data_IF_588325526278
#
_entry.id   IF_588325526278
#
_cell.length_a   1.000
_cell.length_b   1.000
_cell.length_c   1.000
_cell.angle_alpha   90.00
_cell.angle_beta   90.00
_cell.angle_gamma   90.00
#
_symmetry.space_group_name_H-M   'P 1'
#
loop_
_entity.id
_entity.type
_entity.pdbx_description
1 polymer ?
#
# COMPACT_ATOMS: atom_id res chain seq x y z
N UNK A 1 16.46 -3.61 -36.44
CA UNK A 1 17.32 -3.79 -35.61
C UNK A 1 16.32 -3.06 -34.19
N UNK A 2 15.48 -3.77 -33.13
CA UNK A 2 15.12 -2.57 -32.24
C UNK A 2 16.42 -2.68 -31.15
N UNK A 3 16.80 -1.59 -31.34
CA UNK A 3 18.10 -1.95 -30.08
C UNK A 3 17.55 -1.32 -28.88
N UNK A 4 17.70 -2.21 -27.78
CA UNK A 4 17.31 -2.27 -26.51
C UNK A 4 17.86 -1.12 -26.05
N UNK A 5 17.20 0.00 -25.96
CA UNK A 5 17.85 0.88 -24.65
C UNK A 5 18.10 0.49 -23.23
N UNK A 6 19.31 0.30 -22.95
CA UNK A 6 19.39 0.37 -21.31
C UNK A 6 18.67 1.52 -20.71
N UNK A 7 18.09 1.25 -19.68
CA UNK A 7 17.38 2.57 -18.83
C UNK A 7 18.63 3.12 -17.49
N UNK A 8 18.86 3.82 -17.56
CA UNK A 8 19.69 4.68 -16.56
C UNK A 8 19.36 4.51 -15.16
N UNK A 9 19.99 4.61 -14.33
CA UNK A 9 19.76 4.51 -13.23
C UNK A 9 18.66 5.31 -12.37
N UNK A 10 18.69 6.44 -13.03
CA UNK A 10 17.34 7.72 -12.61
C UNK A 10 16.42 7.38 -13.48
N UNK A 11 16.16 7.15 -14.28
CA UNK A 11 15.06 6.20 -15.17
C UNK A 11 14.42 5.07 -14.36
N UNK A 12 15.68 4.12 -13.60
CA UNK A 12 14.62 3.25 -13.23
C UNK A 12 14.04 3.83 -11.80
N UNK A 13 15.05 4.61 -11.29
CA UNK A 13 14.38 5.00 -9.83
C UNK A 13 12.91 5.77 -10.29
N UNK A 14 13.19 6.51 -11.18
CA UNK A 14 11.66 6.88 -11.77
C UNK A 14 10.40 5.92 -11.65
N UNK A 15 10.99 5.05 -12.40
CA UNK A 15 9.71 4.20 -12.79
C UNK A 15 9.21 3.22 -11.18
N UNK A 16 10.12 2.82 -10.35
CA UNK A 16 10.23 1.83 -9.47
C UNK A 16 9.22 3.27 -8.60
N UNK A 17 9.66 4.40 -8.21
CA UNK A 17 8.59 5.40 -7.51
C UNK A 17 7.19 5.35 -8.55
N UNK A 18 7.02 5.40 -9.67
CA UNK A 18 6.10 5.22 -10.12
C UNK A 18 5.18 4.36 -9.64
N UNK A 19 5.79 3.45 -9.43
CA UNK A 19 4.94 1.70 -9.50
C UNK A 19 4.65 1.66 -8.00
N UNK A 20 5.51 2.30 -6.86
CA UNK A 20 5.19 2.58 -5.29
C UNK A 20 4.14 3.16 -5.61
N UNK A 21 3.88 4.76 -6.18
CA UNK A 21 2.29 5.22 -5.76
C UNK A 21 1.19 4.49 -6.77
N UNK A 22 1.54 4.37 -7.68
CA UNK A 22 -0.10 3.34 -8.27
C UNK A 22 -0.24 1.81 -7.43
N UNK A 23 0.97 1.27 -6.51
CA UNK A 23 0.45 0.25 -5.83
C UNK A 23 -0.51 1.00 -4.83
N UNK A 24 0.35 2.46 -3.76
CA UNK A 24 -0.23 2.78 -2.73
C UNK A 24 -1.72 3.22 -2.95
N UNK A 25 -2.01 3.80 -3.93
CA UNK A 25 -3.34 4.41 -4.67
C UNK A 25 -3.98 2.91 -4.57
N UNK A 26 -3.98 2.24 -5.56
CA UNK A 26 -4.43 0.93 -5.33
C UNK A 26 -5.38 0.16 -4.29
N UNK A 27 -4.23 0.50 -3.01
CA UNK A 27 -4.30 -0.15 -1.71
C UNK A 27 -5.32 0.83 -0.87
N UNK A 28 -5.40 2.19 -1.48
CA UNK A 28 -6.17 3.01 -0.61
C UNK A 28 -7.25 3.41 -1.26
N UNK A 29 -7.69 2.85 -2.25
CA UNK A 29 -8.97 2.91 -3.38
C UNK A 29 -9.96 1.56 -2.63
N UNK A 30 -8.77 0.09 -2.89
CA UNK A 30 -9.40 -1.08 -2.10
C UNK A 30 -10.09 -0.85 -1.01
N UNK A 31 -9.84 0.28 -0.13
CA UNK A 31 -10.08 0.63 1.63
C UNK A 31 -11.16 1.49 1.50
N UNK A 32 -11.17 2.41 0.30
CA UNK A 32 -12.34 3.45 0.11
C UNK A 32 -14.03 3.18 0.93
N UNK A 33 -14.28 2.25 0.64
CA UNK A 33 -15.74 1.78 0.92
C UNK A 33 -15.96 1.78 2.77
N UNK A 34 -14.73 1.66 3.39
CA UNK A 34 -15.25 1.91 4.74
C UNK A 34 -15.12 2.80 5.08
N UNK A 35 -14.75 3.84 4.70
CA UNK A 35 -14.34 5.50 4.52
C UNK A 35 -16.10 6.24 4.23
N UNK A 36 -16.38 5.02 3.22
CA UNK A 36 -17.69 5.51 3.00
C UNK A 36 -18.76 5.13 3.66
N UNK A 37 -18.68 3.98 4.20
CA UNK A 37 -19.70 3.07 5.09
C UNK A 37 -19.76 3.92 6.28
N UNK A 38 -18.51 4.26 7.00
CA UNK A 38 -18.43 5.56 8.29
C UNK A 38 -18.87 6.38 8.00
N UNK A 39 -18.65 7.47 6.84
CA UNK A 39 -19.63 8.49 6.66
C UNK A 39 -21.28 8.45 6.25
N UNK A 40 -21.65 7.33 5.72
CA UNK A 40 -23.12 7.30 5.68
C UNK A 40 -23.86 6.78 6.89
N UNK A 41 -22.91 5.90 7.81
CA UNK A 41 -23.61 5.78 8.93
C UNK A 41 -23.46 6.93 10.07
N UNK A 42 -22.77 7.51 9.89
CA UNK A 42 -22.80 8.84 10.62
C UNK A 42 -21.77 8.28 11.94
N UNK A 43 -20.97 7.22 11.54
CA UNK A 43 -20.14 6.34 12.34
C UNK A 43 -18.63 7.07 12.23
N UNK A 44 -17.42 6.84 13.42
CA UNK A 44 -15.96 7.19 12.93
C UNK A 44 -15.48 5.99 12.40
N UNK A 45 -14.32 6.44 11.27
CA UNK A 45 -13.75 4.95 10.68
C UNK A 45 -13.01 4.14 11.51
N UNK A 46 -13.27 3.24 11.13
CA UNK A 46 -12.76 2.40 12.62
C UNK A 46 -10.76 2.45 12.79
N UNK A 47 -10.75 2.22 13.47
CA UNK A 47 -8.97 3.01 14.34
C UNK A 47 -8.09 2.52 13.26
N UNK A 48 -8.29 1.10 12.74
CA UNK A 48 -7.26 -0.27 12.02
C UNK A 48 -7.72 0.45 11.03
N UNK A 49 -8.37 0.78 10.16
CA UNK A 49 -9.01 1.45 9.13
C UNK A 49 -7.99 2.53 8.40
N UNK A 50 -8.12 3.64 9.86
CA UNK A 50 -7.32 5.33 9.51
C UNK A 50 -6.16 5.06 9.47
N UNK A 51 -5.68 3.84 10.72
CA UNK A 51 -3.82 3.67 10.72
C UNK A 51 -3.53 3.18 9.54
N UNK A 52 -4.12 1.93 8.82
CA UNK A 52 -3.98 1.15 7.82
C UNK A 52 -3.21 1.96 6.37
N UNK A 53 -4.45 3.26 6.47
CA UNK A 53 -4.63 4.15 5.08
C UNK A 53 -3.71 5.48 5.67
N UNK A 54 -3.79 5.60 6.74
CA UNK A 54 -2.24 6.81 7.04
C UNK A 54 -0.66 6.06 6.84
N UNK A 55 -0.72 4.90 7.31
CA UNK A 55 0.81 4.25 6.98
C UNK A 55 0.96 4.52 5.41
N UNK A 56 0.11 3.44 4.79
CA UNK A 56 0.38 3.71 3.17
C UNK A 56 0.31 5.22 2.65
N UNK A 57 -0.10 5.93 3.37
CA UNK A 57 0.44 7.88 2.79
C UNK A 57 1.72 8.27 2.94
N UNK A 58 2.12 7.22 4.34
CA UNK A 58 3.68 7.84 4.67
C UNK A 58 4.54 7.26 4.05
N UNK A 59 4.42 5.80 3.82
CA UNK A 59 5.22 5.62 2.71
C UNK A 59 6.19 5.94 1.61
N UNK A 60 6.05 7.28 0.81
CA UNK A 60 6.87 7.85 0.30
C UNK A 60 7.61 8.75 0.72
N UNK A 61 7.32 9.16 1.98
CA UNK A 61 7.91 9.89 2.98
C UNK A 61 9.52 9.02 3.44
N UNK A 62 9.41 7.59 3.66
CA UNK A 62 9.90 7.33 4.72
C UNK A 62 10.98 6.04 3.76
N UNK A 63 11.17 5.73 2.53
CA UNK A 63 11.52 5.04 1.79
C UNK A 63 12.51 5.58 0.82
N UNK A 64 13.91 4.82 0.80
CA UNK A 64 14.66 5.38 0.11
C UNK A 64 14.74 4.85 -1.40
N UNK A 65 15.88 5.63 -2.49
CA UNK A 65 15.57 5.09 -4.01
C UNK A 65 16.04 3.70 -3.82
N UNK A 66 17.13 3.43 -3.09
CA UNK A 66 17.52 2.00 -3.00
C UNK A 66 16.33 0.79 -2.53
N UNK A 67 15.65 1.00 -1.54
CA UNK A 67 14.22 -0.01 -1.30
C UNK A 67 13.30 -0.19 -2.32
N UNK A 68 13.15 1.14 -2.76
CA UNK A 68 11.95 1.58 -4.33
C UNK A 68 12.80 0.53 -4.64
N UNK A 69 13.71 0.98 -5.23
CA UNK A 69 14.83 -0.11 -6.64
C UNK A 69 14.53 -1.68 -6.26
N UNK A 70 14.57 -2.35 -4.57
CA UNK A 70 14.74 -3.53 -4.39
C UNK A 70 13.37 -3.92 -4.45
N UNK A 71 12.28 -3.02 -4.13
CA UNK A 71 11.29 -3.87 -3.85
C UNK A 71 11.01 -3.88 -2.48
N UNK A 72 11.89 -3.89 -1.95
CA UNK A 72 11.72 -3.75 -0.22
C UNK A 72 11.07 -2.67 0.59
N UNK A 73 9.58 -2.53 0.66
CA UNK A 73 8.64 -2.16 0.35
C UNK A 73 8.02 -2.08 2.03
N UNK A 74 7.97 -1.61 2.93
CA UNK A 74 7.10 -2.41 4.22
C UNK A 74 5.79 -1.49 4.45
N UNK A 75 4.83 -2.70 3.53
CA UNK A 75 3.45 -2.72 3.47
C UNK A 75 2.88 -2.31 4.67
N UNK A 76 2.16 -1.51 4.95
CA UNK A 76 0.87 -2.29 6.26
C UNK A 76 0.57 -3.28 5.84
N UNK A 77 -0.08 -4.42 6.67
CA UNK A 77 -1.09 -5.27 6.48
C UNK A 77 -2.55 -4.82 6.84
N UNK A 78 -3.44 -5.51 5.73
CA UNK A 78 -4.97 -4.77 5.85
C UNK A 78 -5.75 -5.67 6.85
N UNK A 79 -6.55 -4.53 7.21
CA UNK A 79 -7.22 -4.99 8.90
C UNK A 79 -8.01 -6.08 8.37
N UNK A 80 -8.70 -6.53 7.23
CA UNK A 80 -9.17 -7.52 7.01
C UNK A 80 -8.18 -8.80 6.68
N UNK A 81 -7.22 -8.67 6.90
CA UNK A 81 -6.70 -9.68 6.55
C UNK A 81 -5.50 -10.19 7.87
N UNK A 82 -5.37 -9.92 8.88
CA UNK A 82 -5.16 -9.61 10.05
C UNK A 82 -6.44 -10.65 10.94
N UNK A 83 -7.60 -10.35 10.60
CA UNK A 83 -8.90 -11.27 11.49
C UNK A 83 -8.97 -12.26 10.62
N UNK A 84 -8.66 -12.39 9.21
CA UNK A 84 -9.01 -13.96 9.30
C UNK A 84 -7.74 -14.59 9.65
N UNK A 85 -6.73 -14.38 10.00
CA UNK A 85 -5.32 -15.02 10.61
C UNK A 85 -5.98 -15.43 12.14
N UNK A 86 -6.78 -14.17 13.19
CA UNK A 86 -7.04 -14.62 14.48
C UNK A 86 -8.58 -15.69 14.00
N UNK A 87 -9.11 -15.86 13.07
CA UNK A 87 -10.21 -16.93 12.23
C UNK A 87 -9.23 -18.26 12.38
N UNK A 88 -8.30 -18.37 11.89
CA UNK A 88 -7.63 -19.19 11.41
C UNK A 88 -6.76 -20.29 12.42
N UNK A 89 -6.79 -20.02 13.46
CA UNK A 89 -6.40 -20.44 14.85
C UNK A 89 -6.58 -21.56 15.74
N UNK A 90 -8.00 -21.30 15.26
CA UNK A 90 -9.40 -22.65 16.47
C UNK A 90 -10.35 -23.22 15.37
N UNK A 91 -9.69 -24.31 15.16
CA UNK A 91 -10.51 -25.63 14.72
C UNK A 91 -9.23 -27.26 14.44
N UNK A 92 -10.18 -28.33 15.22
CA UNK A 92 -8.90 -28.85 16.57
C UNK A 92 -7.55 -29.70 15.88
#
# INVERSE_FOLDING_TARGET
>A
MAKLRVLTKEERIRRAWAALRAERNRRLADADWIVVRAYERGEPVPEEWANYRQALRDLPGILTDEQVLAGDVPWPVRPDETTKEKIGGGAP
#
